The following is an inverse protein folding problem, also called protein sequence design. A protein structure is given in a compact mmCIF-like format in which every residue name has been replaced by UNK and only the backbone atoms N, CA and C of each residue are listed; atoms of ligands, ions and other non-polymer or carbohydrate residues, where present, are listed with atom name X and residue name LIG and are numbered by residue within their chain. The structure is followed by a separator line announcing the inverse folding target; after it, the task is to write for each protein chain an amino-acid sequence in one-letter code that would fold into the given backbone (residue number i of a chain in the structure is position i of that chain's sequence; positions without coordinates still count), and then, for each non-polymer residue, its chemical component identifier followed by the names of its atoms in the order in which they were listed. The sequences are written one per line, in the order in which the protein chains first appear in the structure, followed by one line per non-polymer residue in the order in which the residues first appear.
data_IF_653392024316
#
_entry.id   IF_653392024316
#
_cell.length_a   1.000
_cell.length_b   1.000
_cell.length_c   1.000
_cell.angle_alpha   90.00
_cell.angle_beta   90.00
_cell.angle_gamma   90.00
#
_symmetry.space_group_name_H-M   'P 1'
#
loop_
_entity.id
_entity.type
_entity.pdbx_description
1 polymer ?
#
# COMPACT_ATOMS: atom_id res chain seq x y z
N UNK A 1 1.61 3.86 27.31
CA UNK A 1 1.33 4.24 26.25
C UNK A 1 1.65 3.16 25.48
N UNK A 2 3.37 3.60 25.52
CA UNK A 2 3.84 3.13 24.13
C UNK A 2 3.56 1.98 24.09
N UNK A 3 3.65 0.74 25.17
CA UNK A 3 3.54 -0.47 24.43
C UNK A 3 1.96 -0.86 24.28
N UNK A 4 1.26 -0.42 24.71
CA UNK A 4 -0.42 -0.18 23.72
C UNK A 4 -0.10 0.32 22.32
N UNK A 5 0.51 0.82 21.57
CA UNK A 5 0.71 1.87 20.40
C UNK A 5 1.13 0.55 19.93
N UNK A 6 2.31 -0.09 20.42
CA UNK A 6 3.20 -1.25 19.67
C UNK A 6 2.27 -2.23 19.40
N UNK A 7 1.29 -2.86 20.44
CA UNK A 7 0.49 -3.72 20.58
C UNK A 7 -0.53 -3.85 19.77
N UNK A 8 -1.25 -2.53 19.42
CA UNK A 8 -2.02 -2.19 18.70
C UNK A 8 -1.88 -2.39 17.13
N UNK A 9 -0.74 -1.85 16.80
CA UNK A 9 0.18 -1.90 15.18
C UNK A 9 0.24 -3.40 14.79
N UNK A 10 1.35 -4.17 15.86
CA UNK A 10 1.33 -5.24 15.63
C UNK A 10 -0.15 -6.66 15.43
N UNK A 11 -0.99 -5.99 16.01
CA UNK A 11 -2.11 -6.75 15.83
C UNK A 11 -3.35 -6.27 14.47
N UNK A 12 -2.91 -5.27 13.93
CA UNK A 12 -3.26 -5.07 12.91
C UNK A 12 -2.47 -5.69 11.74
N UNK A 13 -1.05 -5.67 11.65
CA UNK A 13 -0.11 -6.08 10.88
C UNK A 13 -0.26 -7.45 10.68
N UNK A 14 -0.65 -8.67 12.02
CA UNK A 14 -1.08 -9.65 12.37
C UNK A 14 -2.27 -9.89 11.48
N UNK A 15 -3.07 -9.81 11.84
CA UNK A 15 -4.42 -9.60 11.18
C UNK A 15 -4.85 -9.32 9.20
N UNK A 16 -3.59 -8.27 9.16
CA UNK A 16 -3.50 -8.33 7.73
C UNK A 16 -2.96 -9.48 7.13
N UNK A 17 -2.07 -9.73 7.58
CA UNK A 17 -1.56 -11.00 6.94
C UNK A 17 -2.45 -12.27 7.17
N UNK A 18 -2.92 -12.30 8.02
CA UNK A 18 -3.49 -13.57 7.90
C UNK A 18 -4.70 -13.85 7.43
N UNK A 19 -5.89 -12.73 6.97
CA UNK A 19 -6.47 -12.10 5.74
C UNK A 19 -6.12 -12.75 4.90
N UNK A 20 -4.72 -11.58 4.57
CA UNK A 20 -4.39 -12.08 2.76
C UNK A 20 -3.80 -13.56 2.90
N UNK A 21 -3.66 -14.27 3.95
CA UNK A 21 -3.11 -15.63 3.34
C UNK A 21 -4.20 -16.40 3.71
N UNK A 22 -5.43 -15.91 4.46
CA UNK A 22 -6.28 -17.11 4.37
C UNK A 22 -7.25 -17.11 3.13
N UNK A 23 -7.39 -15.53 2.36
CA UNK A 23 -8.74 -15.38 1.49
C UNK A 23 -7.75 -15.44 0.39
N UNK A 24 -6.78 -14.74 0.05
CA UNK A 24 -6.12 -14.98 -1.35
C UNK A 24 -5.44 -15.72 -1.31
N UNK A 25 -4.53 -16.27 -0.87
CA UNK A 25 -3.84 -17.66 -0.75
C UNK A 25 -4.42 -19.09 -0.56
N UNK A 26 -4.64 -19.12 0.55
CA UNK A 26 -5.50 -20.53 0.53
C UNK A 26 -6.89 -20.57 0.28
N UNK A 27 -7.65 -20.16 0.34
CA UNK A 27 -9.06 -20.11 -0.42
C UNK A 27 -9.23 -20.02 -1.76
N UNK A 28 -7.69 -19.36 -2.26
CA UNK A 28 -8.50 -19.17 -4.32
C UNK A 28 -7.03 -20.33 -4.33
N UNK A 29 -5.96 -21.06 -3.88
CA UNK A 29 -5.32 -21.29 -4.37
C UNK A 29 -5.65 -22.99 -3.87
N UNK A 30 -5.79 -23.32 -2.68
CA UNK A 30 -5.38 -24.49 -1.78
C UNK A 30 -6.49 -25.36 -1.77
N UNK A 31 -7.30 -24.73 -1.12
CA UNK A 31 -8.52 -25.41 -0.89
C UNK A 31 -10.18 -24.37 -1.46
N UNK A 32 -10.43 -24.59 -1.97
CA UNK A 32 -11.62 -23.18 -3.03
C UNK A 32 -13.04 -23.42 -1.78
N UNK A 33 -13.35 -24.65 -1.72
CA UNK A 33 -15.03 -24.72 -1.19
C UNK A 33 -14.00 -25.70 0.21
N UNK A 34 -13.37 -24.46 1.37
CA UNK A 34 -13.40 -24.56 2.74
C UNK A 34 -14.64 -23.85 3.14
N UNK A 35 -14.70 -24.15 4.85
CA UNK A 35 -15.79 -23.55 5.44
C UNK A 35 -15.39 -22.65 6.24
N UNK A 36 -16.04 -21.95 6.69
CA UNK A 36 -15.28 -20.45 7.57
C UNK A 36 -14.71 -20.73 8.76
N UNK A 37 -15.51 -22.03 9.51
CA UNK A 37 -14.88 -22.13 10.54
C UNK A 37 -13.15 -22.42 10.57
N UNK A 38 -13.07 -23.32 9.27
CA UNK A 38 -11.60 -23.84 8.50
C UNK A 38 -10.69 -22.54 8.30
N UNK A 39 -11.40 -21.53 7.73
CA UNK A 39 -10.39 -20.15 7.13
C UNK A 39 -10.18 -19.50 8.72
N UNK A 40 -11.26 -19.45 9.47
CA UNK A 40 -10.63 -19.37 11.11
C UNK A 40 -9.18 -19.75 12.02
N UNK A 41 -9.88 -20.87 11.62
CA UNK A 41 -8.69 -21.95 12.31
C UNK A 41 -7.17 -21.44 11.42
N UNK A 42 -7.15 -21.80 10.12
CA UNK A 42 -5.99 -21.34 9.12
C UNK A 42 -5.35 -20.30 9.65
N UNK A 43 -6.28 -18.79 9.75
CA UNK A 43 -6.23 -17.51 9.89
C UNK A 43 -5.07 -17.20 11.28
N UNK A 44 -5.67 -17.86 12.43
CA UNK A 44 -5.10 -18.20 14.08
C UNK A 44 -3.84 -18.24 13.73
N UNK A 45 -3.67 -19.94 12.98
CA UNK A 45 -2.04 -20.60 12.52
C UNK A 45 -1.39 -19.63 12.09
N UNK A 46 -1.47 -18.85 10.55
CA UNK A 46 -0.94 -18.16 10.23
C UNK A 46 -0.55 -16.48 11.04
N UNK A 47 -1.06 -16.11 11.75
CA UNK A 47 -1.16 -15.15 12.98
C UNK A 47 0.15 -15.40 13.74
N UNK A 48 0.29 -17.01 14.40
CA UNK A 48 0.69 -17.35 15.41
C UNK A 48 1.88 -17.32 14.56
N UNK A 49 2.02 -17.73 13.63
CA UNK A 49 3.64 -18.43 12.48
C UNK A 49 4.36 -17.29 12.20
N UNK A 50 3.48 -16.49 12.19
CA UNK A 50 4.16 -14.65 11.54
C UNK A 50 4.59 -14.39 12.47
N UNK A 51 4.28 -14.42 13.90
CA UNK A 51 4.69 -13.84 14.98
C UNK A 51 6.00 -14.78 15.55
N UNK A 52 6.01 -15.37 15.44
CA UNK A 52 6.78 -16.53 15.97
C UNK A 52 8.10 -16.23 14.39
N UNK A 53 7.96 -16.31 13.43
CA UNK A 53 8.97 -15.66 12.78
C UNK A 53 9.15 -14.19 12.73
N UNK A 54 8.58 -13.27 13.32
CA UNK A 54 8.89 -11.89 13.84
C UNK A 54 9.94 -11.89 14.80
N UNK A 55 9.95 -12.24 15.63
CA UNK A 55 10.34 -13.04 17.10
C UNK A 55 11.88 -13.49 17.10
N UNK A 56 12.05 -14.43 15.52
CA UNK A 56 13.20 -14.79 15.45
C UNK A 56 13.92 -13.43 14.77
N UNK A 57 13.10 -12.93 13.88
CA UNK A 57 14.26 -12.21 12.93
C UNK A 57 14.19 -10.72 13.44
N UNK A 58 13.37 -10.20 14.59
CA UNK A 58 14.12 -9.17 15.73
C UNK A 58 15.14 -8.53 16.03
N UNK A 59 16.08 -9.82 16.48
CA UNK A 59 17.53 -9.16 17.20
C UNK A 59 18.10 -9.17 15.64
N UNK A 60 18.34 -9.78 14.34
CA UNK A 60 18.48 -9.21 13.30
C UNK A 60 18.57 -7.75 13.16
N UNK A 61 17.52 -6.87 13.48
CA UNK A 61 17.22 -5.56 13.01
C UNK A 61 17.81 -5.35 14.44
N UNK A 62 18.21 -5.80 15.51
CA UNK A 62 18.70 -4.36 16.65
C UNK A 62 20.23 -3.97 16.45
N UNK A 63 20.85 -4.95 15.18
CA UNK A 63 22.45 -4.57 14.63
C UNK A 63 22.23 -3.15 14.20
N UNK A 64 21.33 -2.09 14.06
CA UNK A 64 20.97 -1.16 12.78
C UNK A 64 20.89 -0.61 13.62
N UNK A 65 21.57 0.79 13.23
CA UNK A 65 21.39 1.72 13.95
C UNK A 65 19.87 3.13 12.94
N UNK A 66 19.92 2.44 12.53
CA UNK A 66 18.64 3.25 11.63
C UNK A 66 17.51 2.17 11.37
N UNK A 67 16.67 1.08 12.01
CA UNK A 67 16.16 -0.02 11.23
C UNK A 67 14.70 0.58 11.11
N UNK A 68 14.27 1.79 11.82
CA UNK A 68 13.14 2.28 10.69
C UNK A 68 13.32 2.93 9.45
N UNK A 69 14.22 3.68 8.95
CA UNK A 69 14.51 4.09 8.34
C UNK A 69 14.97 2.94 6.71
N UNK A 70 15.37 1.92 7.42
CA UNK A 70 15.58 0.10 6.69
C UNK A 70 14.30 0.19 6.09
N UNK A 71 13.25 -0.30 7.38
CA UNK A 71 12.12 -1.13 7.13
C UNK A 71 11.33 0.37 6.20
N UNK A 72 11.47 1.66 6.27
CA UNK A 72 10.82 2.50 5.14
C UNK A 72 11.34 2.19 3.81
N UNK A 73 12.26 1.98 3.65
CA UNK A 73 13.29 2.06 2.58
C UNK A 73 12.56 0.81 1.66
N UNK A 74 12.56 -0.19 2.40
CA UNK A 74 11.95 -1.47 2.09
C UNK A 74 10.37 -1.50 1.12
N UNK A 75 9.82 -0.59 2.16
CA UNK A 75 8.40 -0.50 2.04
C UNK A 75 8.22 0.77 0.90
N UNK A 76 9.36 1.05 0.18
CA UNK A 76 9.06 2.74 -0.64
C UNK A 76 9.73 2.15 -2.28
N UNK A 77 10.09 0.57 -1.93
CA UNK A 77 10.14 -0.17 -3.13
C UNK A 77 9.01 -0.57 -3.15
N UNK A 78 7.66 -0.81 -3.14
CA UNK A 78 6.50 -1.75 -3.58
C UNK A 78 5.63 -0.61 -3.44
N UNK A 79 5.13 0.47 -2.26
CA UNK A 79 4.52 1.42 -2.15
C UNK A 79 4.04 2.78 -3.41
N UNK A 80 4.81 2.73 -4.01
CA UNK A 80 4.47 3.69 -5.47
C UNK A 80 4.18 3.18 -6.37
N UNK A 81 4.32 1.86 -6.51
CA UNK A 81 3.52 1.20 -7.44
C UNK A 81 2.20 1.24 -7.31
N UNK A 82 2.28 0.13 -6.05
CA UNK A 82 0.91 -0.15 -5.84
C UNK A 82 -0.09 0.87 -5.43
N UNK A 83 0.34 2.47 -5.25
CA UNK A 83 -0.50 3.66 -5.04
C UNK A 83 -0.85 3.64 -6.82
N UNK A 84 -0.17 3.95 -7.62
CA UNK A 84 -0.09 4.02 -9.04
C UNK A 84 -1.04 3.32 -9.62
N UNK A 85 -1.06 2.50 -9.32
CA UNK A 85 -2.28 1.28 -9.83
C UNK A 85 -3.89 1.26 -8.83
N UNK A 86 -3.75 1.89 -7.63
CA UNK A 86 -4.84 2.25 -6.92
C UNK A 86 -5.10 3.28 -7.71
N UNK A 87 -5.12 4.89 -7.85
CA UNK A 87 -5.27 5.56 -8.59
C UNK A 87 -5.49 5.97 -10.32
N UNK A 88 -4.71 4.86 -10.30
CA UNK A 88 -5.20 4.71 -11.57
C UNK A 88 -6.40 3.78 -11.76
N UNK A 89 -6.65 2.51 -11.29
CA UNK A 89 -7.83 1.98 -11.13
C UNK A 89 -9.18 2.76 -11.01
N UNK A 90 -8.74 3.65 -10.10
CA UNK A 90 -10.34 4.56 -9.56
C UNK A 90 -10.85 5.64 -10.63
N UNK A 91 -9.37 6.27 -11.43
CA UNK A 91 -9.53 7.71 -11.99
C UNK A 91 -9.32 7.80 -13.37
N UNK A 92 -8.85 6.77 -13.49
CA UNK A 92 -8.13 6.63 -15.16
C UNK A 92 -8.88 5.64 -15.49
N UNK A 93 -9.93 6.04 -16.18
CA UNK A 93 -10.97 4.77 -17.49
C UNK A 93 -9.95 3.92 -18.55
N UNK A 94 -9.21 4.34 -18.83
CA UNK A 94 -8.15 3.87 -19.88
C UNK A 94 -7.09 3.05 -19.11
N UNK A 95 -7.14 2.78 -17.72
CA UNK A 95 -5.93 1.82 -18.07
C UNK A 95 -6.05 0.66 -17.87
N UNK A 96 -5.27 -0.46 -18.16
CA UNK A 96 -5.33 -1.99 -18.67
C UNK A 96 -4.74 -2.85 -17.43
N UNK A 97 -4.80 -3.95 -17.85
CA UNK A 97 -4.55 -4.93 -16.65
C UNK A 97 -2.82 -5.03 -16.97
N UNK A 98 -2.81 -4.92 -18.03
CA UNK A 98 -1.11 -5.07 -18.45
C UNK A 98 -0.33 -3.60 -18.06
N UNK A 99 -0.84 -2.72 -18.04
CA UNK A 99 -0.38 -1.11 -17.30
C UNK A 99 -0.01 -1.39 -16.03
N UNK A 100 -1.38 -1.86 -15.34
CA UNK A 100 -0.74 -2.19 -14.21
C UNK A 100 0.09 -3.57 -13.43
N UNK A 101 0.42 -4.28 -14.32
CA UNK A 101 1.28 -5.41 -14.20
C UNK A 101 2.93 -4.92 -14.27
N UNK A 102 2.60 -4.46 -15.48
CA UNK A 102 3.80 -3.32 -15.57
C UNK A 102 4.19 -2.44 -14.81
N UNK A 103 3.26 -1.61 -14.56
CA UNK A 103 3.64 -0.61 -13.15
C UNK A 103 4.28 -1.43 -11.39
N UNK A 104 3.50 -2.76 -11.58
CA UNK A 104 3.63 -3.75 -10.15
C UNK A 104 5.17 -3.94 -10.41
N UNK A 105 5.86 -4.33 -11.57
CA UNK A 105 6.85 -4.77 -11.94
C UNK A 105 8.15 -3.72 -11.89
N UNK A 106 7.67 -2.84 -12.65
CA UNK A 106 8.44 -1.57 -12.91
C UNK A 106 8.53 -0.58 -11.61
N UNK A 107 7.62 -1.21 -10.54
CA UNK A 107 7.99 -0.06 -9.28
C UNK A 107 9.38 -0.61 -8.54
N UNK A 108 9.86 -1.95 -8.50
CA UNK A 108 10.70 -2.75 -8.29
C UNK A 108 11.92 -2.12 -8.79
N UNK A 109 11.84 -2.38 -10.35
CA UNK A 109 12.98 -2.01 -11.35
C UNK A 109 13.56 -0.50 -11.39
N UNK A 110 12.19 0.28 -11.42
CA UNK A 110 12.89 2.08 -10.83
C UNK A 110 13.43 2.14 -9.75
N UNK A 111 13.35 1.52 -8.41
CA UNK A 111 13.42 1.89 -7.31
C UNK A 111 14.85 1.32 -7.16
N UNK A 112 15.27 -0.04 -7.54
CA UNK A 112 16.68 -0.54 -7.85
C UNK A 112 17.33 0.54 -8.72
N UNK A 113 16.82 0.98 -10.11
CA UNK A 113 17.49 1.58 -10.95
C UNK A 113 18.42 2.90 -10.04
N UNK A 114 17.28 3.72 -9.56
CA UNK A 114 17.56 5.02 -8.92
C UNK A 114 18.14 5.01 -7.63
N UNK A 115 18.45 3.43 -6.94
CA UNK A 115 19.15 3.64 -5.53
C UNK A 115 20.41 3.52 -6.36
N UNK A 116 20.84 2.51 -7.56
CA UNK A 116 22.08 2.70 -7.54
C UNK A 116 22.27 3.93 -8.35
N UNK A 117 21.72 4.79 -9.54
CA UNK A 117 22.23 5.80 -10.02
C UNK A 117 22.48 7.10 -9.35
N UNK A 118 21.49 7.38 -8.48
CA UNK A 118 21.48 8.88 -7.66
C UNK A 118 21.38 7.86 -6.22
N UNK A 119 22.67 7.88 -5.81
CA UNK A 119 22.55 7.29 -4.33
C UNK A 119 22.34 8.69 -3.22
N UNK A 120 22.75 9.67 -4.09
CA UNK A 120 22.08 11.35 -2.59
C UNK A 120 21.17 11.35 -2.72
N UNK A 121 20.17 10.78 -3.76
CA UNK A 121 18.32 11.38 -3.80
C UNK A 121 17.94 10.35 -2.32
N UNK A 122 17.18 11.10 -1.45
CA UNK A 122 16.87 10.83 -0.11
C UNK A 122 15.43 10.34 -0.61
N UNK A 123 15.60 8.93 -0.33
CA UNK A 123 14.49 7.53 0.08
C UNK A 123 13.18 7.81 -0.32
N UNK A 124 12.66 9.38 0.31
CA UNK A 124 11.14 9.95 -0.13
C UNK A 124 11.10 10.67 -1.57
N UNK A 125 12.02 11.24 -1.74
CA UNK A 125 12.10 11.81 -3.25
C UNK A 125 12.24 10.64 -4.36
N UNK A 126 12.96 9.71 -4.16
CA UNK A 126 12.66 8.49 -4.55
C UNK A 126 11.40 7.67 -5.05
N UNK A 127 10.92 7.41 -4.08
CA UNK A 127 9.44 7.10 -3.65
C UNK A 127 8.50 8.17 -5.18
N UNK A 128 8.86 9.18 -4.72
CA UNK A 128 7.70 10.43 -5.37
C UNK A 128 7.82 10.07 -6.76
N UNK A 129 9.35 9.99 -7.67
CA UNK A 129 9.49 10.07 -8.81
C UNK A 129 9.82 8.43 -9.52
N UNK A 130 9.33 7.24 -8.73
CA UNK A 130 9.06 5.93 -9.25
C UNK A 130 7.47 6.27 -9.23
N UNK A 131 6.70 6.46 -8.23
CA UNK A 131 5.28 7.18 -8.32
C UNK A 131 5.03 7.42 -9.85
N UNK A 132 5.52 8.76 -10.12
CA UNK A 132 5.76 9.44 -11.15
C UNK A 132 6.01 8.42 -12.76
N UNK A 133 7.10 7.86 -12.17
CA UNK A 133 7.37 6.66 -13.67
C UNK A 133 6.36 5.50 -13.60
N UNK A 134 5.71 5.34 -12.59
CA UNK A 134 4.71 4.21 -12.89
C UNK A 134 3.25 4.58 -13.04
N UNK A 135 3.22 6.03 -13.03
CA UNK A 135 1.73 6.19 -13.76
C UNK A 135 2.15 6.96 -14.89
N UNK A 136 3.13 6.66 -15.60
CA UNK A 136 3.30 7.29 -16.85
C UNK A 136 3.40 6.21 -17.55
N UNK A 137 3.89 4.81 -17.01
CA UNK A 137 3.78 3.77 -17.62
C UNK A 137 2.45 3.21 -17.52
N UNK A 138 1.47 3.12 -17.05
CA UNK A 138 -0.10 2.78 -16.95
C UNK A 138 -0.24 3.74 -17.78
N UNK A 139 -0.17 5.04 -18.29
CA UNK A 139 -0.66 5.35 -18.99
C UNK A 139 -0.11 5.84 -20.73
N UNK A 140 1.14 5.24 -20.95
CA UNK A 140 1.54 4.63 -22.24
C UNK A 140 0.91 3.41 -22.95
N UNK A 141 0.97 2.17 -21.54
CA UNK A 141 0.58 1.24 -22.25
C UNK A 141 -1.29 1.15 -22.15
N UNK A 142 -1.98 2.13 -22.02
CA UNK A 142 -3.09 2.32 -22.53
C UNK A 142 -3.33 1.43 -23.99
N UNK A 143 -4.87 0.49 -23.52
CA UNK A 143 -5.31 0.43 -24.61
C UNK A 143 -6.49 1.57 -25.66
N UNK A 144 -5.75 1.35 -27.09
CA UNK A 144 -6.79 2.52 -27.50
C UNK A 144 -8.08 1.75 -28.12
N UNK A 145 -8.54 0.74 -28.04
CA UNK A 145 -9.42 0.12 -28.17
C UNK A 145 -10.50 -0.54 -28.07
N UNK A 146 -10.29 -0.82 -26.25
CA UNK A 146 -11.24 -1.25 -24.98
C UNK A 146 -11.09 -0.76 -23.86
N UNK A 147 -12.70 0.31 -24.24
CA UNK A 147 -13.05 0.81 -22.70
C UNK A 147 -13.42 -0.56 -22.27
N UNK A 148 -12.79 -0.92 -20.98
CA UNK A 148 -13.56 -2.63 -20.16
C UNK A 148 -14.20 -1.64 -19.38
N UNK A 149 -16.04 -1.83 -19.92
CA UNK A 149 -16.66 -1.45 -19.00
C UNK A 149 -16.80 -1.80 -17.87
N UNK A 150 -16.63 -2.54 -17.64
CA UNK A 150 -16.67 -3.19 -16.23
C UNK A 150 -16.26 -2.74 -15.43
N UNK A 151 -14.29 -1.96 -15.86
CA UNK A 151 -14.07 -1.04 -14.73
C UNK A 151 -15.12 0.28 -14.44
N UNK A 152 -15.98 0.24 -13.77
CA UNK A 152 -16.91 1.69 -13.30
C UNK A 152 -15.74 2.41 -12.80
N UNK A 153 -15.70 3.89 -13.60
CA UNK A 153 -15.62 4.75 -12.91
C UNK A 153 -15.78 5.04 -11.22
N UNK A 154 -15.45 5.34 -10.83
CA UNK A 154 -15.64 6.24 -9.38
C UNK A 154 -16.98 7.51 -10.05
N UNK A 155 -18.24 7.29 -9.73
CA UNK A 155 -18.50 8.42 -10.02
C UNK A 155 -18.71 9.63 -9.33
N UNK A 156 -18.57 10.63 -9.88
CA UNK A 156 -17.94 12.00 -9.05
C UNK A 156 -19.07 12.33 -7.90
N UNK A 157 -20.34 11.64 -7.94
CA UNK A 157 -21.52 11.93 -7.39
C UNK A 157 -21.50 11.01 -5.82
N UNK A 158 -20.34 10.10 -6.01
CA UNK A 158 -19.82 9.96 -4.12
C UNK A 158 -19.25 10.73 -3.75
N UNK A 159 -18.42 11.40 -4.09
CA UNK A 159 -17.90 12.64 -3.62
C UNK A 159 -18.84 13.78 -3.15
N UNK A 160 -20.26 13.51 -3.65
CA UNK A 160 -21.20 14.80 -2.89
C UNK A 160 -21.20 14.67 -1.88
N UNK A 161 -20.54 14.84 -1.12
CA UNK A 161 -20.87 15.19 0.97
C UNK A 161 -21.89 15.90 1.42
N UNK A 162 -22.45 16.03 2.01
CA UNK A 162 -23.58 16.89 2.95
C UNK A 162 -22.75 18.31 3.41
N UNK A 163 -23.21 19.27 3.22
CA UNK A 163 -22.45 20.74 3.84
C UNK A 163 -21.81 20.74 5.05
N UNK A 164 -22.49 19.52 6.10
CA UNK A 164 -22.11 19.53 7.36
C UNK A 164 -20.61 19.09 7.28
N UNK A 165 -20.50 18.12 6.53
CA UNK A 165 -19.33 17.31 6.82
C UNK A 165 -18.26 17.99 5.82
N UNK A 166 -18.44 18.68 4.10
CA UNK A 166 -17.66 19.55 4.16
C UNK A 166 -17.16 20.36 5.17
N UNK A 167 -18.49 21.76 5.90
CA UNK A 167 -17.79 22.60 6.75
C UNK A 167 -16.80 22.18 7.97
N UNK A 168 -17.12 21.13 8.55
CA UNK A 168 -16.17 20.34 9.00
C UNK A 168 -14.87 19.72 9.25
N UNK A 169 -14.99 18.99 8.03
CA UNK A 169 -13.59 19.10 6.71
C UNK A 169 -12.89 19.93 6.81
N UNK A 170 -13.47 21.29 6.01
CA UNK A 170 -12.27 22.15 6.40
C UNK A 170 -11.95 23.21 7.53
N UNK A 171 -12.87 22.59 8.43
CA UNK A 171 -12.09 23.18 9.79
C UNK A 171 -10.61 22.26 10.47
N UNK A 172 -11.68 21.15 10.42
CA UNK A 172 -10.24 20.12 10.24
C UNK A 172 -9.33 20.14 9.62
N UNK A 173 -9.09 20.61 8.22
CA UNK A 173 -7.76 20.71 7.52
C UNK A 173 -7.46 22.20 8.09
N UNK A 174 -7.87 23.35 8.51
CA UNK A 174 -7.60 24.51 8.81
C UNK A 174 -6.78 24.61 10.06
N UNK A 175 -7.32 23.91 10.91
CA UNK A 175 -6.67 23.44 12.34
C UNK A 175 -5.10 22.78 11.86
N UNK A 176 -5.17 21.87 11.16
CA UNK A 176 -3.64 20.63 10.50
C UNK A 176 -2.92 22.12 10.27
N UNK A 177 -3.17 22.64 9.36
CA UNK A 177 -2.63 23.78 8.61
C UNK A 177 -2.10 24.85 9.46
N UNK A 178 -2.69 25.44 10.51
CA UNK A 178 -2.48 26.08 11.69
C UNK A 178 -1.24 25.24 12.38
N UNK A 179 -2.15 24.52 13.03
CA UNK A 179 -0.66 23.59 13.62
C UNK A 179 0.70 23.35 13.08
N UNK A 180 0.57 22.76 11.75
CA UNK A 180 1.63 22.74 10.98
C UNK A 180 2.61 24.18 10.53
N UNK A 181 2.03 24.89 10.70
CA UNK A 181 2.53 26.56 10.47
C UNK A 181 3.03 26.70 11.65
N UNK A 182 2.73 26.47 12.94
CA UNK A 182 3.46 26.91 14.24
C UNK A 182 4.30 26.21 14.74
N UNK A 183 4.53 24.82 13.98
CA UNK A 183 5.68 24.00 14.60
C UNK A 183 6.43 23.39 13.38
N UNK A 184 6.51 24.14 12.28
CA UNK A 184 7.84 23.90 11.65
C UNK A 184 8.07 25.37 11.11
#
# INVERSE_FOLDING_TARGET
ALTAAIVSSLASMMNSIATIFTMDIYRSYIRPQVGEADLVHVGRWTSFISLVIAVIIAPMLSGLDQAFQYIQEFTGFISPGALAIFLAGFFYRKATANGALAAALGTFIFSLLLKFLCPGLPWMDRMGIVFLLCCGLIVMLRNRTQIDVSASPVRWSLFRTGKLFNILSCIIIAILIYFYCLWW
#
